data_IF_641808552994
#
_entry.id   IF_641808552994
#
_cell.length_a   1.000
_cell.length_b   1.000
_cell.length_c   1.000
_cell.angle_alpha   90.00
_cell.angle_beta   90.00
_cell.angle_gamma   90.00
#
_symmetry.space_group_name_H-M   'P 1'
#
loop_
_entity.id
_entity.type
_entity.pdbx_description
1 polymer ?
#
# COMPACT_ATOMS: atom_id res chain seq x y z
N UNK A 1 -30.15 -9.19 -89.16
CA UNK A 1 -29.32 -8.58 -89.67
C UNK A 1 -27.74 -8.02 -88.63
N UNK A 2 -26.67 -9.58 -89.28
CA UNK A 2 -25.13 -8.58 -90.19
C UNK A 2 -24.40 -8.09 -89.05
N UNK A 3 -23.28 -8.90 -88.84
CA UNK A 3 -21.49 -8.89 -89.10
C UNK A 3 -21.78 -8.24 -87.62
N UNK A 4 -20.63 -7.82 -87.26
CA UNK A 4 -19.20 -9.39 -87.50
C UNK A 4 -17.77 -8.81 -86.80
N UNK A 5 -17.01 -9.67 -86.53
CA UNK A 5 -15.58 -10.02 -86.38
C UNK A 5 -15.01 -8.60 -85.62
N UNK A 6 -13.67 -8.89 -85.27
CA UNK A 6 -12.49 -9.89 -84.88
C UNK A 6 -11.41 -9.33 -84.00
N UNK A 7 -11.20 -10.12 -83.18
CA UNK A 7 -9.76 -10.62 -82.89
C UNK A 7 -9.08 -9.63 -82.37
N UNK A 8 -8.20 -9.44 -81.51
CA UNK A 8 -6.84 -9.36 -81.24
C UNK A 8 -6.58 -10.17 -79.46
N UNK A 9 -5.89 -10.95 -79.18
CA UNK A 9 -5.06 -11.29 -78.33
C UNK A 9 -3.75 -10.68 -77.63
N UNK A 10 -4.29 -10.15 -76.54
CA UNK A 10 -3.06 -9.80 -75.66
C UNK A 10 -2.92 -10.27 -74.19
N UNK A 11 -2.37 -11.37 -73.82
CA UNK A 11 -2.30 -11.96 -72.78
C UNK A 11 -1.51 -11.17 -71.30
N UNK A 12 -1.92 -10.69 -70.85
CA UNK A 12 -1.44 -9.82 -69.60
C UNK A 12 -1.65 -10.83 -67.99
N UNK A 13 -0.59 -11.05 -68.14
CA UNK A 13 0.18 -11.62 -66.79
C UNK A 13 0.05 -11.21 -65.67
N UNK A 14 -1.18 -11.35 -64.88
CA UNK A 14 -1.61 -10.79 -63.71
C UNK A 14 -0.60 -11.62 -62.43
N UNK A 15 0.55 -10.89 -62.02
CA UNK A 15 1.46 -11.11 -60.85
C UNK A 15 0.98 -10.72 -59.70
N UNK A 16 0.56 -12.05 -58.95
CA UNK A 16 -0.64 -11.36 -57.66
C UNK A 16 0.82 -11.89 -56.69
N UNK A 17 0.90 -10.83 -56.05
CA UNK A 17 2.18 -10.23 -55.09
C UNK A 17 1.59 -10.52 -53.53
N UNK A 18 1.98 -11.93 -53.29
CA UNK A 18 1.59 -12.83 -51.76
C UNK A 18 2.51 -11.12 -50.88
N UNK A 19 1.35 -10.17 -50.35
CA UNK A 19 2.56 -9.42 -49.14
C UNK A 19 2.44 -10.66 -47.83
N UNK A 20 3.73 -10.92 -47.52
CA UNK A 20 3.73 -11.72 -46.51
C UNK A 20 3.65 -10.67 -45.91
N UNK A 21 2.38 -10.30 -44.20
CA UNK A 21 2.51 -9.52 -43.75
C UNK A 21 3.72 -10.35 -42.51
N UNK A 22 4.34 -9.15 -42.43
CA UNK A 22 5.19 -9.52 -41.20
C UNK A 22 4.68 -8.96 -39.84
N UNK A 23 4.87 -10.04 -38.60
CA UNK A 23 3.88 -9.91 -37.40
C UNK A 23 4.87 -8.29 -37.00
N UNK A 24 4.21 -7.42 -36.82
CA UNK A 24 4.55 -6.19 -35.93
C UNK A 24 5.19 -6.64 -34.54
N UNK A 25 6.11 -6.93 -34.75
CA UNK A 25 6.72 -7.14 -32.66
C UNK A 25 6.44 -6.21 -32.19
N UNK A 26 5.16 -5.78 -31.39
CA UNK A 26 5.29 -4.91 -30.41
C UNK A 26 6.79 -5.40 -29.39
N UNK A 27 7.66 -3.90 -29.92
CA UNK A 27 8.75 -4.18 -29.23
C UNK A 27 8.38 -3.50 -28.04
N UNK A 28 9.18 -3.93 -26.58
CA UNK A 28 8.87 -3.49 -25.74
C UNK A 28 10.36 -2.19 -25.61
N UNK A 29 9.99 -1.29 -25.45
CA UNK A 29 10.40 -0.40 -25.76
C UNK A 29 11.46 -0.17 -24.87
N UNK A 30 12.70 -0.41 -24.61
CA UNK A 30 13.52 -0.40 -23.43
C UNK A 30 13.86 1.03 -23.71
N UNK A 31 13.93 1.82 -22.84
CA UNK A 31 14.72 2.86 -22.72
C UNK A 31 16.44 3.30 -23.13
N UNK A 32 16.51 3.34 -23.96
CA UNK A 32 18.25 3.74 -24.60
C UNK A 32 18.89 4.47 -23.53
N UNK A 33 20.19 3.98 -23.07
CA UNK A 33 21.13 4.72 -22.15
C UNK A 33 21.61 6.13 -22.56
N UNK A 34 20.40 7.00 -21.70
CA UNK A 34 20.67 8.40 -22.18
C UNK A 34 19.27 9.17 -22.26
N UNK A 35 18.32 8.82 -22.35
CA UNK A 35 16.81 9.09 -22.18
C UNK A 35 16.68 9.77 -20.88
N UNK A 36 16.02 10.65 -20.99
CA UNK A 36 15.59 11.70 -19.82
C UNK A 36 13.94 10.97 -19.28
N UNK A 37 13.99 10.07 -18.36
CA UNK A 37 13.42 9.43 -17.62
C UNK A 37 12.47 10.42 -16.21
N UNK A 38 11.19 10.92 -16.13
CA UNK A 38 10.23 9.92 -17.02
C UNK A 38 10.04 11.12 -18.50
N UNK A 39 9.14 10.80 -19.51
CA UNK A 39 9.11 10.93 -20.87
C UNK A 39 7.62 11.17 -21.28
N UNK A 40 6.97 10.64 -20.15
CA UNK A 40 5.62 10.07 -20.22
C UNK A 40 5.11 10.54 -18.52
N UNK A 41 3.56 10.25 -18.37
CA UNK A 41 3.09 9.79 -16.76
C UNK A 41 3.08 8.63 -16.81
N UNK A 42 3.44 8.85 -15.49
CA UNK A 42 3.94 7.44 -14.78
C UNK A 42 2.32 7.43 -13.86
N UNK A 43 1.78 5.84 -14.02
CA UNK A 43 1.00 5.52 -13.31
C UNK A 43 1.69 4.46 -11.56
N UNK A 44 0.90 5.39 -10.72
CA UNK A 44 1.45 5.28 -9.48
C UNK A 44 0.02 4.47 -8.57
N UNK A 45 0.14 2.82 -9.36
CA UNK A 45 -1.13 1.96 -8.64
C UNK A 45 -0.98 2.19 -6.83
N UNK A 46 -1.91 1.95 -5.78
CA UNK A 46 -2.24 2.49 -4.18
C UNK A 46 -2.84 1.27 -4.24
N UNK A 47 -2.09 0.45 -3.34
CA UNK A 47 -2.83 -0.88 -3.34
C UNK A 47 -4.24 -0.81 -2.17
N UNK A 48 -4.86 0.35 -1.50
CA UNK A 48 -5.58 0.40 -0.61
C UNK A 48 -6.33 1.96 -1.51
N UNK A 49 -7.65 1.67 -0.69
CA UNK A 49 -8.54 2.77 -1.28
C UNK A 49 -8.37 4.14 -0.58
N UNK A 50 -8.53 5.09 -1.49
CA UNK A 50 -8.85 6.84 -1.07
C UNK A 50 -8.67 7.07 0.53
N UNK A 51 -8.11 7.88 1.46
CA UNK A 51 -7.77 8.33 2.27
C UNK A 51 -7.29 7.76 3.89
N UNK A 52 -6.45 6.71 3.16
CA UNK A 52 -5.62 5.82 3.80
C UNK A 52 -4.32 6.06 3.92
N UNK A 53 -3.95 5.14 4.79
CA UNK A 53 -1.79 5.63 5.29
C UNK A 53 -1.25 5.44 3.99
N UNK A 54 -1.61 4.63 2.91
CA UNK A 54 -0.74 3.97 1.74
C UNK A 54 -1.33 5.54 0.67
N UNK A 55 -2.51 5.61 0.48
CA UNK A 55 -2.82 6.50 -0.47
C UNK A 55 -2.08 8.00 0.31
N UNK A 56 -2.11 8.71 1.62
CA UNK A 56 -1.95 9.85 1.62
C UNK A 56 -0.73 9.65 1.44
N UNK A 57 0.46 8.60 2.07
CA UNK A 57 1.68 8.87 1.17
C UNK A 57 2.05 9.01 0.03
N UNK A 58 1.87 8.17 -0.77
CA UNK A 58 1.80 7.94 -2.43
C UNK A 58 0.87 9.10 -3.02
N UNK A 59 0.24 10.14 -2.65
CA UNK A 59 0.13 10.96 -2.84
C UNK A 59 0.58 12.23 -2.99
N UNK A 60 1.68 12.24 -1.22
CA UNK A 60 2.52 13.52 -1.31
C UNK A 60 3.59 13.22 -2.07
N UNK A 61 4.23 12.15 -1.94
CA UNK A 61 5.00 11.95 -2.72
C UNK A 61 4.92 11.90 -4.90
N UNK A 62 4.30 11.31 -5.38
CA UNK A 62 3.55 11.39 -6.36
C UNK A 62 3.17 13.07 -6.79
N UNK A 63 2.69 13.95 -6.23
CA UNK A 63 3.10 15.49 -6.80
C UNK A 63 4.32 15.84 -6.35
N UNK A 64 5.22 15.65 -5.47
CA UNK A 64 6.65 16.18 -5.55
C UNK A 64 7.46 15.30 -6.68
N UNK A 65 7.63 14.13 -6.79
CA UNK A 65 7.84 13.68 -7.97
C UNK A 65 7.10 14.41 -9.84
N UNK A 66 6.14 15.02 -9.52
CA UNK A 66 5.31 15.59 -10.77
C UNK A 66 6.24 16.64 -10.78
N UNK A 67 6.41 17.60 -9.45
CA UNK A 67 7.14 19.36 -9.54
C UNK A 67 8.36 19.33 -10.10
N UNK A 68 9.01 18.24 -9.52
CA UNK A 68 10.47 17.58 -9.46
C UNK A 68 11.10 17.29 -11.08
N UNK A 69 10.00 16.34 -11.05
CA UNK A 69 10.49 15.27 -13.27
C UNK A 69 9.93 15.68 -14.35
N UNK A 70 9.10 16.91 -13.77
CA UNK A 70 8.09 17.15 -15.10
C UNK A 70 7.33 16.56 -16.18
N UNK A 71 6.91 15.63 -15.37
CA UNK A 71 6.07 14.56 -15.65
C UNK A 71 5.02 14.22 -14.53
N UNK A 72 3.76 13.74 -14.69
CA UNK A 72 2.04 13.56 -14.25
C UNK A 72 2.39 11.71 -13.41
N UNK A 73 2.76 12.20 -12.32
CA UNK A 73 2.57 10.69 -11.27
C UNK A 73 1.64 10.30 -11.02
N UNK A 74 0.27 9.90 -11.20
CA UNK A 74 -1.31 9.39 -11.15
C UNK A 74 -0.87 8.52 -10.50
N UNK A 75 -1.87 8.85 -9.85
CA UNK A 75 -2.97 8.02 -8.37
C UNK A 75 -3.58 7.13 -8.82
N UNK A 76 -3.75 5.82 -8.82
CA UNK A 76 -4.63 4.90 -8.99
C UNK A 76 -4.45 4.01 -8.36
N UNK A 77 -5.87 4.17 -7.30
CA UNK A 77 -6.19 3.68 -6.13
C UNK A 77 -6.80 2.02 -6.57
N UNK A 78 -6.29 1.17 -6.03
CA UNK A 78 -6.39 -0.33 -6.20
C UNK A 78 -6.53 -1.53 -5.09
N UNK A 79 -7.15 -1.18 -4.38
CA UNK A 79 -7.67 -1.47 -2.64
C UNK A 79 -8.81 -3.01 -3.11
N UNK A 80 -8.37 -3.89 -2.17
CA UNK A 80 -8.70 -5.15 -2.34
C UNK A 80 -7.83 -6.22 -1.42
N UNK A 81 -8.18 -7.24 -0.66
CA UNK A 81 -7.51 -8.29 -0.35
C UNK A 81 -6.11 -8.04 0.18
N UNK A 82 -6.13 -6.81 1.56
CA UNK A 82 -5.33 -6.09 2.22
C UNK A 82 -4.33 -6.19 1.26
N UNK A 83 -4.46 -5.65 -0.04
CA UNK A 83 -3.52 -5.01 -0.91
C UNK A 83 -2.84 -5.99 -2.40
N UNK A 84 -3.25 -7.11 -2.05
CA UNK A 84 -2.84 -8.20 -2.92
C UNK A 84 -3.46 -8.27 -4.22
N UNK A 85 -4.76 -7.66 -4.22
CA UNK A 85 -5.12 -7.13 -5.57
C UNK A 85 -4.16 -6.11 -6.20
N UNK A 86 -3.81 -4.55 -5.66
CA UNK A 86 -2.94 -3.86 -6.20
C UNK A 86 -1.26 -4.14 -6.60
N UNK A 87 -1.10 -5.12 -5.83
CA UNK A 87 0.40 -5.38 -6.38
C UNK A 87 0.32 -6.49 -7.76
N UNK A 88 -0.27 -7.86 -7.07
CA UNK A 88 -0.76 -8.29 -8.53
C UNK A 88 -0.55 -7.25 -9.80
N UNK A 89 -1.54 -6.75 -9.62
CA UNK A 89 -1.74 -5.72 -10.72
C UNK A 89 -0.45 -4.78 -11.20
N UNK A 90 0.27 -4.43 -10.44
CA UNK A 90 1.26 -3.50 -10.84
C UNK A 90 2.73 -4.93 -10.69
N UNK A 91 2.67 -6.31 -10.23
CA UNK A 91 3.84 -7.15 -10.45
C UNK A 91 3.72 -7.85 -12.16
N UNK A 92 2.32 -7.31 -12.76
CA UNK A 92 2.37 -7.56 -14.11
C UNK A 92 2.73 -6.72 -15.14
N UNK A 93 2.62 -5.47 -14.44
CA UNK A 93 3.12 -3.73 -15.30
C UNK A 93 4.67 -4.09 -16.11
N UNK A 94 5.04 -3.56 -16.86
CA UNK A 94 5.93 -3.59 -17.68
C UNK A 94 7.27 -3.18 -16.90
N UNK A 95 8.41 -3.73 -16.86
CA UNK A 95 9.45 -3.34 -16.12
C UNK A 95 10.53 -2.17 -16.74
N UNK A 96 9.74 -0.86 -17.32
CA UNK A 96 10.28 0.67 -17.68
C UNK A 96 10.04 1.70 -16.94
N UNK A 97 9.49 1.33 -15.67
CA UNK A 97 9.63 2.64 -14.88
C UNK A 97 7.97 3.03 -14.89
N UNK A 98 7.18 3.25 -16.03
CA UNK A 98 6.17 3.54 -15.80
C UNK A 98 4.72 3.17 -15.25
N UNK A 99 5.26 2.04 -14.44
CA UNK A 99 4.32 1.73 -13.37
C UNK A 99 4.95 1.11 -12.00
N UNK A 100 4.41 1.82 -11.16
CA UNK A 100 4.97 2.22 -9.79
C UNK A 100 3.69 1.53 -8.93
N UNK A 101 4.46 0.61 -7.63
CA UNK A 101 3.57 0.59 -6.56
C UNK A 101 3.94 0.81 -5.39
N UNK A 102 2.71 1.50 -4.63
CA UNK A 102 2.81 1.88 -3.14
C UNK A 102 1.89 0.92 -1.88
N UNK A 103 2.45 -0.05 -1.63
CA UNK A 103 2.13 -0.33 -0.54
C UNK A 103 2.96 -0.55 0.64
N UNK A 104 2.09 -1.09 1.82
CA UNK A 104 2.00 -1.04 3.65
C UNK A 104 2.59 -2.17 3.62
N UNK A 105 3.00 -2.13 4.99
CA UNK A 105 3.32 -4.06 5.90
C UNK A 105 2.79 -4.87 5.20
N UNK A 106 1.55 -5.18 4.82
CA UNK A 106 0.21 -5.82 4.52
C UNK A 106 0.85 -6.73 3.34
N UNK A 107 2.20 -6.00 2.52
CA UNK A 107 2.68 -6.74 1.07
C UNK A 107 4.33 -7.59 2.15
N UNK A 108 4.15 -7.37 3.39
CA UNK A 108 4.97 -8.63 3.85
C UNK A 108 4.52 -9.49 4.71
N UNK A 109 3.02 -9.24 5.03
CA UNK A 109 1.90 -10.56 6.00
C UNK A 109 1.43 -11.11 4.80
N UNK A 110 1.32 -10.91 3.40
CA UNK A 110 0.64 -11.10 2.10
C UNK A 110 1.24 -12.78 2.27
N UNK A 111 2.57 -13.01 2.25
CA UNK A 111 2.83 -14.52 1.38
C UNK A 111 2.98 -15.63 2.34
N UNK A 112 2.59 -15.16 3.95
CA UNK A 112 1.96 -15.92 5.00
C UNK A 112 0.31 -16.49 5.32
N UNK A 113 -0.02 -15.93 4.79
CA UNK A 113 -2.13 -16.17 4.32
C UNK A 113 -2.39 -16.46 3.46
N UNK A 114 -1.75 -16.08 2.22
CA UNK A 114 -2.56 -16.58 0.50
C UNK A 114 -1.64 -17.67 0.40
N UNK A 115 -2.30 -18.60 0.15
CA UNK A 115 -1.64 -19.75 -1.00
C UNK A 115 -1.43 -19.61 -2.08
N UNK A 116 -1.83 -18.70 -3.05
CA UNK A 116 -2.09 -18.49 -4.19
C UNK A 116 -2.07 -16.66 -4.20
N UNK A 117 -0.98 -16.28 -4.20
CA UNK A 117 -0.99 -15.14 -4.16
C UNK A 117 -1.02 -14.21 -5.17
N UNK A 118 -0.51 -14.92 -6.09
CA UNK A 118 -0.30 -14.27 -7.78
C UNK A 118 0.79 -13.74 -7.96
N UNK A 119 1.57 -13.53 -7.20
CA UNK A 119 2.81 -12.54 -6.90
C UNK A 119 4.26 -13.36 -5.72
N UNK A 120 5.10 -12.80 -6.03
CA UNK A 120 6.17 -12.84 -5.03
C UNK A 120 6.82 -11.86 -4.65
N UNK A 121 6.48 -11.19 -3.42
CA UNK A 121 6.73 -9.70 -2.82
C UNK A 121 8.30 -9.44 -3.18
N UNK A 122 8.98 -10.40 -3.19
CA UNK A 122 11.21 -10.33 -3.17
C UNK A 122 11.39 -10.73 -4.32
N UNK A 123 10.84 -11.21 -5.41
CA UNK A 123 11.16 -11.99 -6.98
C UNK A 123 10.65 -11.17 -7.44
N UNK A 124 9.25 -10.72 -7.77
CA UNK A 124 8.23 -9.96 -8.28
C UNK A 124 8.32 -8.13 -8.30
N UNK A 125 9.23 -8.00 -7.35
CA UNK A 125 9.03 -5.90 -7.17
C UNK A 125 10.88 -6.23 -6.74
N UNK A 126 10.97 -4.94 -7.71
CA UNK A 126 12.06 -3.90 -6.45
C UNK A 126 12.30 -3.09 -6.19
N UNK A 127 12.71 -3.12 -4.96
CA UNK A 127 12.10 -1.84 -3.39
C UNK A 127 12.98 -0.61 -3.75
N UNK A 128 12.13 0.98 -4.26
CA UNK A 128 12.10 1.90 -4.18
C UNK A 128 12.81 2.55 -3.02
N UNK A 129 11.99 2.97 -2.38
CA UNK A 129 12.17 3.58 -1.00
C UNK A 129 11.14 3.40 -0.09
N UNK A 130 11.30 3.06 1.07
CA UNK A 130 10.88 3.29 2.38
C UNK A 130 10.71 4.48 2.27
N UNK A 131 9.01 5.06 2.84
CA UNK A 131 9.15 6.51 2.92
C UNK A 131 8.77 6.82 4.13
N UNK A 132 8.08 6.27 5.20
CA UNK A 132 7.33 6.37 6.61
C UNK A 132 6.93 4.99 7.48
N UNK A 133 6.89 5.07 8.62
CA UNK A 133 6.52 4.11 9.62
C UNK A 133 5.53 4.70 10.52
N UNK A 134 4.26 4.39 10.82
CA UNK A 134 3.69 4.93 12.30
C UNK A 134 2.82 3.33 12.68
N UNK A 135 2.83 3.94 13.78
CA UNK A 135 2.30 3.26 15.02
C UNK A 135 0.53 2.83 14.71
N UNK A 136 0.33 1.52 15.38
CA UNK A 136 -1.15 1.30 15.19
C UNK A 136 -1.58 1.69 16.37
N UNK A 137 -2.96 3.17 16.14
CA UNK A 137 -3.87 3.43 16.62
C UNK A 137 -5.27 2.78 17.57
N UNK A 138 -5.66 2.76 17.98
CA UNK A 138 -6.74 2.16 19.18
C UNK A 138 -7.45 3.45 18.74
N UNK A 139 -9.14 3.58 18.11
CA UNK A 139 -9.55 5.01 18.59
C UNK A 139 -11.28 4.88 18.12
N UNK A 140 -12.15 5.22 19.13
CA UNK A 140 -13.49 5.03 18.83
C UNK A 140 -13.93 6.35 18.58
N UNK A 141 -15.75 6.13 18.41
CA UNK A 141 -16.22 7.75 18.62
C UNK A 141 -16.01 8.53 19.65
N UNK A 142 -16.08 9.71 19.52
CA UNK A 142 -15.96 10.74 20.39
C UNK A 142 -17.05 10.47 21.75
N UNK A 143 -18.27 9.40 21.56
CA UNK A 143 -19.28 9.39 22.47
C UNK A 143 -18.96 8.37 23.24
N UNK A 144 -17.77 7.33 22.64
CA UNK A 144 -17.78 5.96 23.01
C UNK A 144 -17.53 6.14 24.48
N UNK A 145 -18.13 5.30 25.61
CA UNK A 145 -17.64 5.46 27.23
C UNK A 145 -16.69 4.91 27.76
N UNK A 146 -15.67 4.14 26.34
CA UNK A 146 -14.41 3.81 27.13
C UNK A 146 -13.41 4.94 27.15
N UNK A 147 -12.39 5.07 27.93
CA UNK A 147 -11.44 5.95 28.53
C UNK A 147 -10.32 6.33 28.18
N UNK A 148 -9.85 4.87 27.73
CA UNK A 148 -8.38 4.49 27.26
C UNK A 148 -8.86 3.01 27.17
N UNK A 149 -7.62 2.28 26.14
CA UNK A 149 -7.38 1.12 25.70
C UNK A 149 -7.66 0.03 27.00
N UNK A 150 -7.40 0.37 28.18
CA UNK A 150 -7.50 -0.94 29.28
C UNK A 150 -8.88 -0.51 29.48
N UNK A 151 -9.60 0.33 29.70
CA UNK A 151 -10.75 0.35 30.29
C UNK A 151 -11.92 -0.28 28.44
N UNK A 152 -11.46 -0.27 27.61
CA UNK A 152 -12.03 -0.69 26.28
C UNK A 152 -12.12 -2.41 26.50
N UNK A 153 -10.53 -2.63 26.64
CA UNK A 153 -10.78 -4.31 27.17
C UNK A 153 -11.43 -4.46 28.53
N UNK A 154 -11.66 -3.82 29.28
CA UNK A 154 -12.20 -4.25 30.32
C UNK A 154 -13.89 -4.33 30.44
N UNK A 155 -14.02 -3.44 29.67
CA UNK A 155 -15.61 -3.26 29.52
C UNK A 155 -16.20 -4.14 28.16
N UNK A 156 -15.28 -4.89 27.37
CA UNK A 156 -15.33 -5.54 26.34
C UNK A 156 -15.40 -7.10 26.77
N UNK A 157 -15.32 -7.62 28.18
CA UNK A 157 -15.09 -9.02 28.78
C UNK A 157 -16.73 -9.54 28.83
N UNK A 158 -16.76 -10.38 28.50
CA UNK A 158 -18.08 -11.26 28.48
C UNK A 158 -19.24 -10.62 26.92
N UNK A 159 -18.41 -9.47 26.29
CA UNK A 159 -19.18 -9.27 25.07
C UNK A 159 -18.51 -9.03 23.76
N UNK A 160 -19.22 -9.62 22.78
CA UNK A 160 -18.58 -9.36 21.39
C UNK A 160 -18.13 -7.90 21.16
N UNK A 161 -16.85 -7.93 20.51
CA UNK A 161 -16.13 -6.48 20.31
C UNK A 161 -15.73 -6.64 19.02
N UNK A 162 -16.16 -5.39 18.25
CA UNK A 162 -16.21 -5.92 16.48
C UNK A 162 -14.86 -4.57 16.44
N UNK A 163 -13.86 -4.90 15.34
CA UNK A 163 -12.92 -3.65 15.22
C UNK A 163 -12.32 -3.86 14.19
N UNK A 164 -12.71 -2.63 13.14
CA UNK A 164 -12.59 -2.10 11.82
C UNK A 164 -11.09 -1.90 11.47
N UNK A 165 -10.52 -2.81 10.58
CA UNK A 165 -9.17 -2.57 9.54
C UNK A 165 -9.10 -2.08 8.54
N UNK A 166 -8.05 -1.73 7.81
CA UNK A 166 -7.58 -1.71 6.67
C UNK A 166 -7.77 -2.55 5.57
N UNK A 167 -8.08 -3.97 6.30
CA UNK A 167 -7.90 -5.15 5.50
C UNK A 167 -7.52 -6.55 6.30
N UNK A 168 -7.95 -7.60 5.54
CA UNK A 168 -7.57 -9.21 6.10
C UNK A 168 -6.00 -8.71 5.29
N UNK A 169 -5.16 -9.30 6.51
CA UNK A 169 -4.01 -9.61 6.27
C UNK A 169 -2.77 -7.63 6.31
N UNK A 170 -3.17 -6.71 6.69
CA UNK A 170 -2.90 -6.17 7.16
C UNK A 170 -2.03 -6.04 8.23
N UNK A 171 -0.95 -5.22 8.82
CA UNK A 171 -0.33 -5.80 10.12
C UNK A 171 -1.45 -4.95 11.25
N UNK A 172 -2.38 -4.23 10.83
CA UNK A 172 -3.30 -4.26 11.91
C UNK A 172 -4.62 -5.24 12.04
N UNK A 173 -4.76 -5.72 11.27
CA UNK A 173 -5.40 -6.78 11.06
C UNK A 173 -4.46 -7.89 12.39
N UNK A 174 -3.20 -8.47 12.13
CA UNK A 174 -2.70 -8.92 13.01
C UNK A 174 -2.40 -8.67 14.32
N UNK A 175 -1.83 -7.42 14.18
CA UNK A 175 -1.87 -6.99 16.08
C UNK A 175 -2.80 -6.62 16.31
N UNK A 176 -4.71 -6.46 15.46
CA UNK A 176 -5.49 -6.61 16.39
C UNK A 176 -5.72 -7.94 16.99
N UNK A 177 -5.57 -8.67 16.57
CA UNK A 177 -6.12 -10.06 16.56
C UNK A 177 -4.91 -11.03 17.77
N UNK A 178 -3.64 -9.98 17.66
CA UNK A 178 -2.78 -10.61 18.36
C UNK A 178 -3.24 -10.24 20.12
N UNK A 179 -3.50 -9.03 20.05
CA UNK A 179 -3.69 -7.82 21.56
C UNK A 179 -4.96 -8.45 22.04
N UNK A 180 -6.16 -8.33 20.89
CA UNK A 180 -7.56 -8.62 21.33
C UNK A 180 -8.07 -10.20 21.64
N UNK A 181 -7.11 -10.84 20.70
CA UNK A 181 -7.73 -11.92 20.58
C UNK A 181 -6.90 -12.66 21.92
N UNK A 182 -5.55 -13.26 21.34
CA UNK A 182 -4.47 -13.88 21.85
C UNK A 182 -4.33 -13.52 23.54
N UNK A 183 -3.48 -11.87 23.74
CA UNK A 183 -3.43 -11.61 25.25
C UNK A 183 -3.96 -10.86 25.75
N UNK A 184 -5.37 -10.41 25.11
CA UNK A 184 -6.63 -10.14 26.04
C UNK A 184 -7.62 -11.04 26.51
N UNK A 185 -7.72 -12.15 25.35
CA UNK A 185 -8.61 -13.37 24.99
C UNK A 185 -10.09 -12.43 25.60
N UNK A 186 -10.01 -11.78 24.36
CA UNK A 186 -11.22 -10.98 24.16
C UNK A 186 -12.34 -11.82 22.65
N UNK A 187 -13.33 -12.27 23.33
CA UNK A 187 -14.18 -12.31 21.76
C UNK A 187 -14.32 -11.22 20.92
N UNK A 188 -13.19 -11.60 20.24
CA UNK A 188 -12.84 -9.92 18.96
C UNK A 188 -13.06 -10.49 17.78
N UNK A 189 -14.04 -9.43 17.44
CA UNK A 189 -14.52 -9.95 15.41
C UNK A 189 -13.74 -9.01 14.61
N UNK A 190 -12.98 -9.25 13.64
CA UNK A 190 -12.12 -8.49 12.48
C UNK A 190 -13.32 -7.88 11.80
N UNK A 191 -13.57 -6.53 11.32
CA UNK A 191 -14.06 -6.34 9.98
C UNK A 191 -13.52 -5.55 9.51
N UNK A 192 -13.21 -6.39 8.37
CA UNK A 192 -12.00 -5.94 6.93
C UNK A 192 -12.95 -4.65 6.18
N UNK A 193 -12.41 -3.70 5.95
CA UNK A 193 -12.19 -2.75 4.90
C UNK A 193 -11.63 -2.54 3.39
N UNK A 194 -11.49 -2.24 2.47
CA UNK A 194 -10.26 -1.73 1.42
C UNK A 194 -9.66 -0.98 1.94
N UNK A 195 -9.44 -0.22 2.94
CA UNK A 195 -8.39 1.04 3.38
C UNK A 195 -8.88 1.24 4.58
N UNK A 196 -7.74 2.52 5.42
CA UNK A 196 -7.77 2.84 5.92
C UNK A 196 -9.07 3.89 6.55
N UNK A 197 -9.22 4.84 5.25
CA UNK A 197 -10.60 5.67 5.03
C UNK A 197 -11.50 5.02 5.03
N UNK A 198 -11.81 4.08 4.77
CA UNK A 198 -13.56 3.53 4.99
C UNK A 198 -13.53 2.73 5.85
N UNK A 199 -12.53 2.25 6.60
CA UNK A 199 -12.58 1.73 7.95
C UNK A 199 -12.85 2.84 8.97
N UNK A 200 -12.19 4.05 8.70
CA UNK A 200 -12.85 5.36 9.55
C UNK A 200 -14.38 5.28 9.62
N UNK A 201 -14.63 5.64 7.70
CA UNK A 201 -16.14 6.12 7.90
C UNK A 201 -16.79 4.90 8.89
N UNK A 202 -16.73 4.13 8.78
CA UNK A 202 -17.59 3.24 9.64
C UNK A 202 -17.27 3.08 10.55
N UNK A 203 -16.47 3.53 11.34
CA UNK A 203 -16.81 3.92 13.04
C UNK A 203 -17.48 4.92 13.18
N UNK A 204 -17.15 5.79 11.99
CA UNK A 204 -17.69 7.41 12.16
C UNK A 204 -19.26 7.36 11.73
N UNK A 205 -19.99 6.29 11.21
CA UNK A 205 -20.97 5.77 11.12
C UNK A 205 -21.80 5.04 12.04
N UNK A 206 -20.71 4.40 13.08
CA UNK A 206 -21.58 3.43 14.26
C UNK A 206 -21.89 2.80 13.75
N UNK A 207 -20.88 2.07 12.57
CA UNK A 207 -21.57 0.74 12.03
C UNK A 207 -20.06 -0.52 12.29
N UNK A 208 -19.02 0.12 13.11
CA UNK A 208 -18.50 -0.62 14.18
C UNK A 208 -17.46 -0.20 14.87
N UNK A 209 -17.05 -0.26 16.15
CA UNK A 209 -16.97 -0.11 17.67
C UNK A 209 -15.90 0.66 17.39
N UNK A 210 -14.62 0.05 17.04
CA UNK A 210 -13.35 0.16 17.45
C UNK A 210 -12.38 0.43 16.04
N UNK A 211 -11.92 1.51 15.94
CA UNK A 211 -10.91 1.56 14.71
C UNK A 211 -9.54 0.84 15.55
N UNK A 212 -8.82 -0.15 14.40
CA UNK A 212 -7.69 -0.23 14.85
C UNK A 212 -6.77 -0.01 13.23
N UNK A 213 -5.76 1.07 13.12
CA UNK A 213 -5.03 0.60 12.00
C UNK A 213 -3.86 2.56 12.21
N UNK A 214 -2.90 2.51 11.78
CA UNK A 214 -2.01 3.48 11.13
C UNK A 214 -2.76 4.97 10.59
N UNK A 215 -2.65 6.30 11.79
CA UNK A 215 -2.97 7.63 11.65
C UNK A 215 -4.37 7.77 10.31
N UNK A 216 -5.07 6.71 9.94
CA UNK A 216 -5.95 7.01 9.22
C UNK A 216 -7.37 7.97 10.04
N UNK A 217 -7.56 7.30 11.38
CA UNK A 217 -8.24 8.60 12.01
C UNK A 217 -8.15 9.77 12.62
N UNK A 218 -6.63 9.79 12.86
CA UNK A 218 -5.63 11.20 13.07
C UNK A 218 -6.83 12.58 12.82
N UNK A 219 -7.20 13.02 11.93
CA UNK A 219 -7.58 14.05 11.30
C UNK A 219 -9.19 14.22 12.28
N UNK A 220 -9.81 13.05 12.20
CA UNK A 220 -10.95 12.85 12.86
C UNK A 220 -10.68 12.61 14.57
N UNK A 221 -9.51 12.60 15.07
CA UNK A 221 -9.24 12.51 16.27
C UNK A 221 -9.09 14.09 16.49
N UNK A 222 -8.40 14.90 16.00
CA UNK A 222 -8.27 16.18 15.58
C UNK A 222 -9.55 17.03 16.06
N UNK A 223 -10.58 16.47 14.93
CA UNK A 223 -11.45 17.26 14.95
C UNK A 223 -12.57 17.10 15.65
N UNK A 224 -11.87 16.55 17.18
CA UNK A 224 -13.08 15.71 18.12
C UNK A 224 -14.02 15.24 17.85
N UNK A 225 -14.17 14.15 16.74
CA UNK A 225 -14.89 13.40 16.27
C UNK A 225 -14.96 11.98 16.98
N UNK A 226 -13.66 12.09 16.87
CA UNK A 226 -13.30 10.17 17.59
C UNK A 226 -11.84 10.44 18.46
N UNK A 227 -11.46 9.69 19.24
CA UNK A 227 -11.15 9.69 20.51
C UNK A 227 -9.90 8.67 20.87
N UNK A 228 -8.99 8.52 20.62
CA UNK A 228 -7.93 7.72 20.56
C UNK A 228 -7.72 7.45 22.28
N UNK A 229 -7.20 5.73 21.83
CA UNK A 229 -6.85 4.81 23.42
C UNK A 229 -6.07 4.30 23.69
N UNK A 230 -5.50 3.65 23.17
CA UNK A 230 -4.28 3.73 22.81
C UNK A 230 -3.33 3.37 21.80
N UNK A 231 -1.61 3.61 21.57
CA UNK A 231 -1.17 3.57 20.99
C UNK A 231 -0.02 2.43 20.43
N UNK A 232 -0.04 1.63 19.91
CA UNK A 232 1.06 -0.01 19.79
C UNK A 232 2.50 0.64 19.43
N UNK A 233 2.67 1.14 20.14
CA UNK A 233 4.32 1.92 20.02
C UNK A 233 5.18 1.86 21.32
N UNK A 234 6.17 1.61 21.25
CA UNK A 234 7.06 1.69 22.64
C UNK A 234 6.91 2.30 23.67
N UNK A 235 7.06 4.00 23.03
CA UNK A 235 6.94 5.06 23.52
C UNK A 235 5.79 5.63 22.90
N UNK A 236 5.12 6.51 23.64
CA UNK A 236 4.27 7.39 23.48
C UNK A 236 4.41 8.34 22.24
N UNK A 237 3.93 8.76 21.47
CA UNK A 237 3.90 9.54 20.05
C UNK A 237 3.99 11.22 20.16
N UNK A 238 4.78 11.97 19.69
CA UNK A 238 4.69 13.39 19.79
C UNK A 238 3.04 13.79 19.40
N UNK A 239 2.63 13.19 18.52
CA UNK A 239 1.42 13.90 18.05
C UNK A 239 -0.11 13.66 19.27
N UNK A 240 0.42 12.66 19.69
CA UNK A 240 -1.06 12.28 20.95
C UNK A 240 0.03 11.87 22.00
N UNK A 241 0.59 13.35 22.99
CA UNK A 241 1.57 12.69 24.27
C UNK A 241 0.70 12.48 25.12
N UNK A 242 -0.64 12.41 25.32
CA UNK A 242 -1.57 12.40 26.24
C UNK A 242 -2.14 10.82 26.00
N UNK A 243 -2.29 10.03 24.95
CA UNK A 243 -2.78 9.00 24.69
C UNK A 243 -1.54 7.91 25.19
N UNK A 244 -1.92 6.86 26.05
CA UNK A 244 -1.10 5.68 26.60
C UNK A 244 -0.85 4.96 25.57
N UNK A 245 0.78 4.04 25.66
CA UNK A 245 0.85 2.86 25.30
C UNK A 245 0.11 1.82 25.08
N UNK A 246 0.16 0.80 24.06
CA UNK A 246 -0.89 -0.48 24.66
C UNK A 246 0.22 -1.30 25.86
N UNK A 247 1.58 -0.62 25.73
CA UNK A 247 2.56 -1.52 27.01
C UNK A 247 2.06 -0.92 27.86
N UNK A 248 1.27 0.43 28.46
CA UNK A 248 1.27 1.22 29.74
C UNK A 248 -0.41 0.82 30.17
N UNK A 249 -0.74 -0.08 29.32
CA UNK A 249 -2.28 -0.73 29.32
C UNK A 249 -2.53 -1.99 29.73
N UNK A 250 -0.99 -2.54 30.12
CA UNK A 250 -1.30 -3.49 30.69
C UNK A 250 -0.61 -5.12 29.95
N UNK A 251 0.23 -4.77 28.31
CA UNK A 251 0.63 -5.76 27.90
C UNK A 251 2.27 -5.06 26.99
N UNK A 252 3.08 -5.27 27.96
CA UNK A 252 4.55 -5.12 28.21
C UNK A 252 4.87 -5.54 26.69
N UNK A 253 5.91 -4.85 26.07
CA UNK A 253 6.48 -4.95 24.56
C UNK A 253 5.71 -5.14 23.40
N UNK A 254 4.31 -5.17 22.98
CA UNK A 254 3.48 -4.69 22.49
C UNK A 254 3.80 -3.69 21.27
N UNK A 255 4.13 -4.13 19.86
CA UNK A 255 4.24 -2.81 19.02
C UNK A 255 3.71 -3.28 17.72
N UNK A 256 3.35 -2.44 17.40
CA UNK A 256 2.65 -2.64 15.63
C UNK A 256 2.91 -1.75 15.14
N UNK A 257 3.90 -1.64 13.82
CA UNK A 257 3.93 -0.55 13.34
C UNK A 257 3.75 -1.30 11.67
N UNK A 258 3.29 -0.11 11.05
CA UNK A 258 2.81 -0.50 9.37
C UNK A 258 4.22 1.09 9.32
N UNK A 259 4.16 0.66 7.61
CA UNK A 259 5.17 1.59 6.92
C UNK A 259 4.61 1.59 5.69
N UNK A 260 5.27 2.40 4.42
CA UNK A 260 4.95 2.49 3.18
C UNK A 260 5.96 3.06 2.39
N UNK A 261 5.80 2.04 1.43
CA UNK A 261 7.34 2.01 0.41
C UNK A 261 6.62 2.16 -1.36
N UNK A 262 7.73 2.50 -1.76
CA UNK A 262 7.16 2.12 -3.41
C UNK A 262 8.16 1.56 -3.77
N UNK A 263 7.45 0.86 -4.62
CA UNK A 263 8.31 -0.44 -5.34
C UNK A 263 8.13 -0.50 -7.49
N UNK A 264 8.96 -0.55 -7.39
CA UNK A 264 8.75 -0.99 -9.01
C UNK A 264 8.76 -2.80 -9.74
N UNK A 265 7.93 -3.08 -10.72
CA UNK A 265 8.11 -4.29 -11.25
C UNK A 265 9.79 -5.06 -11.42
N UNK A 266 9.89 -5.80 -10.88
CA UNK A 266 11.25 -6.72 -10.92
C UNK A 266 11.38 -6.39 -12.37
N UNK A 267 13.71 -6.08 -12.43
CA UNK A 267 13.97 -5.73 -14.19
C UNK A 267 13.58 -4.48 -14.58
N UNK A 268 13.09 -4.04 -13.22
CA UNK A 268 13.19 -2.31 -14.16
C UNK A 268 14.73 -1.74 -13.93
N UNK A 269 15.03 -0.98 -15.40
CA UNK A 269 16.19 -0.98 -15.01
C UNK A 269 16.63 0.11 -13.71
N UNK A 270 18.36 -0.45 -13.19
CA UNK A 270 19.04 -0.14 -11.69
C UNK A 270 18.81 1.57 -12.22
N UNK A 271 19.02 2.21 -13.23
CA UNK A 271 19.19 3.96 -13.29
C UNK A 271 17.92 4.72 -13.28
N UNK A 272 17.41 3.81 -13.40
CA UNK A 272 15.45 4.44 -12.76
C UNK A 272 15.22 4.47 -11.40
N UNK A 273 15.14 2.98 -11.20
CA UNK A 273 14.97 2.46 -9.89
C UNK A 273 15.72 3.93 -8.59
N UNK A 274 17.12 4.04 -8.54
CA UNK A 274 18.41 4.71 -8.12
C UNK A 274 17.81 6.66 -8.26
N UNK A 275 17.41 6.80 -9.74
CA UNK A 275 16.61 8.39 -10.05
C UNK A 275 15.32 8.20 -9.06
N UNK A 276 14.36 7.77 -8.95
CA UNK A 276 13.38 7.46 -8.22
C UNK A 276 13.42 7.50 -6.85
N UNK A 277 14.47 6.82 -6.38
CA UNK A 277 14.94 6.97 -4.69
C UNK A 277 15.29 8.14 -4.50
N UNK A 278 16.79 8.65 -5.44
CA UNK A 278 16.92 9.96 -5.13
C UNK A 278 15.85 11.14 -4.79
N UNK A 279 14.79 11.22 -5.90
CA UNK A 279 14.01 12.32 -5.64
C UNK A 279 12.56 11.93 -5.05
N UNK A 280 12.37 10.27 -4.56
CA UNK A 280 11.94 10.44 -2.95
C UNK A 280 12.63 10.90 -1.73
N UNK A 281 13.74 10.47 -1.80
CA UNK A 281 14.24 10.76 -0.34
C UNK A 281 14.61 12.47 -0.06
N UNK A 282 14.53 13.11 -1.70
CA UNK A 282 14.53 14.48 -1.07
C UNK A 282 13.25 15.27 -1.54
N UNK A 283 12.50 14.64 -1.99
CA UNK A 283 11.03 15.12 -1.47
C UNK A 283 10.74 14.76 0.07
N UNK A 284 11.21 13.48 0.57
CA UNK A 284 10.92 13.65 2.10
C UNK A 284 11.69 14.56 3.20
N UNK A 285 12.67 14.92 2.33
CA UNK A 285 13.79 16.04 3.29
C UNK A 285 12.97 17.46 3.00
N UNK A 286 11.49 17.57 2.10
CA UNK A 286 10.75 18.85 2.22
C UNK A 286 10.52 19.55 3.34
N UNK A 287 11.02 20.49 3.44
CA UNK A 287 10.61 21.28 4.95
C UNK A 287 8.89 20.89 5.41
N UNK A 288 8.12 20.93 4.91
CA UNK A 288 6.65 21.26 4.91
C UNK A 288 6.43 19.23 4.74
N UNK A 289 7.00 19.16 4.02
CA UNK A 289 6.25 17.44 4.00
C UNK A 289 6.76 16.87 5.61
N UNK A 290 7.88 17.27 5.93
CA UNK A 290 9.22 16.59 7.41
C UNK A 290 7.82 17.20 8.29
N UNK A 291 7.02 18.55 8.20
CA UNK A 291 6.40 18.88 9.19
C UNK A 291 5.00 18.52 9.20
N UNK A 292 4.34 17.96 8.28
CA UNK A 292 3.27 17.37 8.27
C UNK A 292 3.04 15.73 8.22
N UNK A 293 4.61 15.36 8.34
CA UNK A 293 5.00 13.81 8.97
C UNK A 293 4.49 13.96 10.18
N UNK A 294 5.42 14.78 10.66
CA UNK A 294 5.58 14.84 12.56
C UNK A 294 4.15 15.37 12.88
N UNK A 295 3.51 15.96 12.65
CA UNK A 295 2.37 16.51 13.02
C UNK A 295 1.47 15.11 13.24
N UNK A 296 1.53 14.20 12.47
CA UNK A 296 0.84 13.05 12.21
C UNK A 296 1.36 11.50 13.02
N UNK A 297 2.33 12.04 13.81
CA UNK A 297 3.35 11.14 14.67
C UNK A 297 3.87 9.60 14.01
N UNK A 298 4.50 10.07 12.32
CA UNK A 298 5.10 9.19 11.96
C UNK A 298 6.44 9.70 11.79
N UNK A 299 6.95 8.54 11.70
CA UNK A 299 8.42 8.34 11.50
C UNK A 299 8.94 8.55 10.01
N UNK A 300 10.35 9.01 9.65
CA UNK A 300 10.77 8.83 7.84
C UNK A 300 11.62 8.13 8.51
N UNK A 301 11.97 7.10 7.11
CA UNK A 301 12.95 6.14 6.71
C UNK A 301 13.68 6.44 5.28
N UNK A 302 14.47 7.77 4.97
CA UNK A 302 15.01 7.82 3.81
C UNK A 302 16.28 6.64 3.86
N UNK A 303 16.36 6.46 2.68
CA UNK A 303 17.62 5.40 2.78
C UNK A 303 17.76 4.36 1.32
N UNK A 304 18.89 4.07 0.93
CA UNK A 304 18.77 3.54 -0.25
C UNK A 304 17.86 1.92 -0.63
N UNK A 305 17.54 1.90 -1.94
CA UNK A 305 17.11 0.49 -2.44
C UNK A 305 17.63 -0.36 -1.93
N UNK A 306 18.56 -0.87 -1.42
CA UNK A 306 19.44 -1.72 -0.85
C UNK A 306 18.64 -2.01 0.48
N UNK A 307 18.70 -0.81 1.53
CA UNK A 307 18.21 -1.06 2.51
C UNK A 307 16.62 -1.34 3.19
N UNK A 308 15.96 -0.97 1.29
CA UNK A 308 14.56 -0.81 2.01
C UNK A 308 14.68 -2.46 1.37
N UNK A 309 15.34 -3.44 0.50
CA UNK A 309 15.16 -4.66 0.32
C UNK A 309 15.36 -5.72 1.37
N UNK A 310 16.83 -5.09 2.72
CA UNK A 310 16.90 -5.68 3.46
C UNK A 310 15.83 -5.52 4.63
N UNK A 311 15.14 -4.82 4.48
CA UNK A 311 13.93 -4.44 5.49
C UNK A 311 13.01 -5.14 5.15
N UNK A 312 12.41 -5.36 3.85
CA UNK A 312 11.32 -6.25 3.31
C UNK A 312 11.92 -7.33 3.67
N UNK A 313 12.89 -7.67 3.50
CA UNK A 313 12.80 -9.75 3.80
C UNK A 313 12.59 -9.64 5.21
N UNK A 314 13.27 -8.62 6.27
CA UNK A 314 13.21 -9.23 7.73
C UNK A 314 11.40 -8.75 8.00
N UNK A 315 11.21 -7.78 7.24
CA UNK A 315 9.82 -7.65 7.57
C UNK A 315 8.96 -9.25 7.07
N UNK A 316 8.87 -9.75 6.13
CA UNK A 316 8.63 -10.63 5.56
C UNK A 316 8.73 -12.22 6.83
N UNK A 317 10.18 -12.23 7.34
CA UNK A 317 9.91 -13.12 8.22
C UNK A 317 9.63 -12.72 9.73
N UNK A 318 9.41 -11.65 9.78
CA UNK A 318 9.12 -11.00 11.35
C UNK A 318 7.21 -11.56 11.44
N UNK A 319 6.58 -11.27 9.81
CA UNK A 319 5.04 -11.37 10.11
C UNK A 319 4.74 -12.77 10.15
N UNK A 320 5.55 -13.42 9.06
CA UNK A 320 5.10 -14.98 8.94
C UNK A 320 5.16 -15.92 10.47
N UNK A 321 6.14 -15.34 11.58
CA UNK A 321 6.18 -15.45 13.06
C UNK A 321 5.09 -15.03 13.69
N UNK A 322 4.48 -13.74 13.35
CA UNK A 322 3.34 -13.49 13.93
C UNK A 322 1.69 -14.07 13.23
N UNK A 323 1.38 -14.07 12.52
CA UNK A 323 0.77 -14.93 11.65
C UNK A 323 0.73 -16.55 12.00
N UNK A 324 1.50 -16.87 12.63
CA UNK A 324 1.70 -18.83 13.49
C UNK A 324 1.37 -18.15 14.45
N UNK A 325 1.70 -17.32 15.29
CA UNK A 325 1.08 -17.15 16.86
C UNK A 325 -0.34 -16.77 16.87
N UNK A 326 -1.13 -16.29 15.95
CA UNK A 326 -2.44 -15.93 15.87
C UNK A 326 -3.23 -16.51 15.08
N UNK A 327 -2.78 -17.83 14.65
CA UNK A 327 -3.24 -18.48 13.75
C UNK A 327 -4.62 -18.00 12.84
N UNK A 328 -4.33 -16.73 12.26
CA UNK A 328 -5.29 -16.07 11.16
C UNK A 328 -4.90 -16.38 9.98
N UNK A 329 -5.92 -16.82 9.20
CA UNK A 329 -5.88 -17.68 7.79
C UNK A 329 -6.72 -16.99 7.22
N UNK A 330 -6.52 -17.28 5.58
CA UNK A 330 -7.45 -16.61 4.67
C UNK A 330 -7.59 -17.72 3.61
N UNK A 331 -9.24 -18.33 3.49
CA UNK A 331 -9.57 -19.28 3.08
C UNK A 331 -9.80 -18.92 1.32
#
# INVERSE_FOLDING_TARGET
MIFNRDVIRAAAVLAVGVAIGQPLAAGAQSTAPGQPYPTKPVRVIVAFAPGGFADFMGRQISQRLTDRLGQQFVIDNRGGAGGTYGAKLAADGAPDGYTLLVNTAASSVAPSLYKNLGYDLVKDFTPIANTVSAAGLFSVLASHPARDLKDLIERSRGKQLNYATAGVGTSSHIGGDYLLRVLAKLDAVHVPFKGGGPATIAVLGNQVEVLYGSMAGLPHIQAGRMKPLGVASLKRIEALPNVPTVAEAGYPGFEERSWVGFFAPTRTPTAIVNRLNLEINQALASPDLVANIKTRGMDMHPGSPADFSRFVRAEVDKWAKMVKITGVRVE
#
